data_IF_548752261638
#
_entry.id   IF_548752261638
#
_cell.length_a   1.000
_cell.length_b   1.000
_cell.length_c   1.000
_cell.angle_alpha   90.00
_cell.angle_beta   90.00
_cell.angle_gamma   90.00
#
_symmetry.space_group_name_H-M   'P 1'
#
loop_
_entity.id
_entity.type
_entity.pdbx_description
1 polymer ?
#
# COMPACT_ATOMS: atom_id res chain seq x y z
N UNK A 1 2.73 3.95 6.26
CA UNK A 1 2.25 4.38 4.90
C UNK A 1 2.63 5.26 3.73
N UNK A 2 3.58 6.70 3.91
CA UNK A 2 3.91 7.45 3.07
C UNK A 2 5.15 6.82 2.51
N UNK A 3 6.04 6.02 2.30
CA UNK A 3 7.48 5.29 2.17
C UNK A 3 6.34 4.31 0.64
N UNK A 4 5.30 3.40 1.47
CA UNK A 4 5.13 2.42 0.95
C UNK A 4 4.26 2.80 -0.52
N UNK A 5 3.37 4.24 -0.09
CA UNK A 5 2.78 4.74 -1.05
C UNK A 5 3.67 5.58 -2.40
N UNK A 6 4.47 5.97 -1.71
CA UNK A 6 5.85 6.48 -2.69
C UNK A 6 6.18 5.71 -3.89
N UNK A 7 6.55 4.19 -3.20
CA UNK A 7 6.65 3.15 -3.83
C UNK A 7 5.78 3.12 -4.84
N UNK A 8 4.46 2.85 -4.79
CA UNK A 8 3.77 2.76 -5.84
C UNK A 8 3.64 3.93 -6.69
N UNK A 9 3.58 5.41 -6.40
CA UNK A 9 3.90 6.78 -7.30
C UNK A 9 4.84 6.15 -7.79
N UNK A 10 6.39 5.44 -7.57
CA UNK A 10 7.14 5.86 -9.03
C UNK A 10 7.03 4.54 -9.70
N UNK A 11 6.19 3.42 -9.25
CA UNK A 11 5.87 2.46 -10.54
C UNK A 11 5.09 3.10 -11.15
N UNK A 12 4.02 3.82 -11.03
CA UNK A 12 2.79 4.18 -11.98
C UNK A 12 3.57 5.30 -13.08
N UNK A 13 5.04 6.21 -12.03
CA UNK A 13 5.92 6.95 -13.14
C UNK A 13 6.65 6.48 -14.02
N UNK A 14 7.06 5.28 -13.89
CA UNK A 14 7.95 4.26 -14.70
C UNK A 14 6.77 4.33 -16.19
N UNK A 15 5.59 4.34 -16.22
CA UNK A 15 4.82 4.14 -17.33
C UNK A 15 4.56 5.23 -18.43
N UNK A 16 5.23 6.92 -17.53
CA UNK A 16 5.20 7.97 -18.60
C UNK A 16 6.29 8.03 -19.36
N UNK A 17 7.35 7.31 -19.45
CA UNK A 17 8.61 7.00 -19.75
C UNK A 17 9.04 5.54 -19.99
N UNK A 18 7.94 4.06 -20.65
CA UNK A 18 8.43 2.88 -20.61
C UNK A 18 9.94 2.41 -20.80
N UNK A 19 10.63 2.25 -19.96
CA UNK A 19 12.11 1.85 -20.50
C UNK A 19 12.03 0.81 -19.78
N UNK A 20 12.70 -0.44 -19.79
CA UNK A 20 12.28 -1.88 -19.99
C UNK A 20 13.32 -1.74 -18.59
N UNK A 21 14.02 -1.06 -18.02
CA UNK A 21 15.27 -1.47 -16.64
C UNK A 21 14.31 -0.73 -15.64
N UNK A 22 13.58 0.89 -16.19
CA UNK A 22 13.05 1.30 -15.31
C UNK A 22 11.85 0.41 -14.91
N UNK A 23 11.13 -0.36 -15.63
CA UNK A 23 10.05 -0.82 -14.89
C UNK A 23 10.55 -1.86 -14.16
N UNK A 24 11.81 -3.13 -14.40
CA UNK A 24 11.75 -3.52 -13.42
C UNK A 24 12.30 -3.29 -12.09
N UNK A 25 13.40 -2.28 -12.00
CA UNK A 25 13.75 -1.47 -10.83
C UNK A 25 12.63 -0.72 -9.96
N UNK A 26 11.36 -0.41 -10.58
CA UNK A 26 10.39 -0.21 -9.74
C UNK A 26 9.45 -0.84 -9.72
N UNK A 27 9.33 -2.14 -10.03
CA UNK A 27 8.65 -3.29 -9.93
C UNK A 27 8.84 -4.39 -8.35
N UNK A 28 10.38 -4.08 -8.22
CA UNK A 28 10.89 -4.46 -7.19
C UNK A 28 10.97 -3.81 -5.96
N UNK A 29 10.57 -2.32 -6.17
CA UNK A 29 10.33 -1.14 -5.27
C UNK A 29 9.30 -0.88 -4.75
N UNK A 30 8.24 -1.99 -5.98
CA UNK A 30 6.77 -1.72 -5.51
C UNK A 30 6.60 -2.76 -4.40
N UNK A 31 6.93 -3.85 -4.87
CA UNK A 31 6.99 -5.24 -3.92
C UNK A 31 7.58 -5.21 -2.44
N UNK A 32 8.47 -4.51 -2.15
CA UNK A 32 8.65 -3.96 -0.93
C UNK A 32 8.12 -2.51 -0.31
N UNK A 33 7.45 -1.81 -0.95
CA UNK A 33 6.42 -0.99 -0.55
C UNK A 33 5.00 -1.47 -0.55
N UNK A 34 5.06 -2.75 -0.97
CA UNK A 34 3.59 -2.89 -0.88
C UNK A 34 3.56 -3.97 0.64
N UNK A 35 4.97 -4.44 0.73
CA UNK A 35 5.15 -5.27 2.00
C UNK A 35 5.11 -4.20 3.31
N UNK A 36 5.60 -3.60 3.27
CA UNK A 36 5.38 -2.31 4.19
C UNK A 36 4.55 -1.62 4.40
N UNK A 37 3.67 -1.32 3.16
CA UNK A 37 2.64 -0.10 3.05
C UNK A 37 1.50 -1.22 4.29
N UNK A 38 0.91 -2.62 3.63
CA UNK A 38 -0.17 -3.43 4.15
C UNK A 38 0.69 -4.06 5.82
N UNK A 39 1.75 -4.06 5.72
CA UNK A 39 1.82 -3.94 7.40
C UNK A 39 1.77 -2.95 8.34
N UNK A 40 1.96 -1.86 8.00
CA UNK A 40 1.31 -0.66 8.92
C UNK A 40 0.34 -0.40 8.80
N UNK A 41 -0.53 -0.66 7.75
CA UNK A 41 -1.97 -0.40 7.61
C UNK A 41 -2.49 -1.30 9.04
N UNK A 42 -1.76 -2.40 8.96
CA UNK A 42 -2.90 -3.30 9.86
C UNK A 42 -2.33 -3.01 11.46
N UNK A 43 -1.02 -2.81 11.35
CA UNK A 43 -0.31 -2.22 12.38
C UNK A 43 -1.27 -0.59 12.86
N UNK A 44 -1.45 0.12 12.11
CA UNK A 44 -2.58 1.35 12.29
C UNK A 44 -3.92 1.17 12.41
N UNK A 45 -4.49 0.05 11.91
CA UNK A 45 -6.05 -0.10 12.29
C UNK A 45 -6.26 -1.06 13.49
N UNK A 46 -5.07 -1.78 14.04
CA UNK A 46 -5.13 -2.52 15.33
C UNK A 46 -4.92 -1.76 16.33
N UNK A 47 -3.95 0.09 16.26
CA UNK A 47 -3.80 0.68 17.39
C UNK A 47 -4.67 1.87 17.52
N UNK A 48 -5.33 2.09 16.11
CA UNK A 48 -6.93 2.63 16.41
C UNK A 48 -7.86 2.11 16.61
N UNK A 49 -8.35 0.36 16.94
CA UNK A 49 -9.87 0.00 17.23
C UNK A 49 -9.60 -1.31 18.68
N UNK A 50 -10.31 -1.18 19.23
CA UNK A 50 -10.45 -1.78 20.30
C UNK A 50 -11.34 -3.46 19.60
N UNK A 51 -11.32 -4.42 20.55
CA UNK A 51 -11.82 -5.83 20.17
C UNK A 51 -13.10 -5.45 19.95
N UNK A 52 -13.80 -4.48 20.37
CA UNK A 52 -15.74 -4.86 19.36
C UNK A 52 -15.39 -3.25 18.17
N UNK A 53 -14.30 -2.91 17.74
CA UNK A 53 -14.31 -1.84 16.74
C UNK A 53 -13.54 -2.43 15.63
N UNK A 54 -12.55 -3.18 15.91
CA UNK A 54 -11.65 -4.02 15.05
C UNK A 54 -12.50 -4.25 13.61
N UNK A 55 -13.31 -5.42 13.78
CA UNK A 55 -14.34 -5.92 12.45
C UNK A 55 -14.74 -5.30 11.67
N UNK A 56 -15.58 -3.61 12.27
CA UNK A 56 -16.11 -2.49 11.80
C UNK A 56 -15.14 -1.92 11.19
N UNK A 57 -14.41 -1.36 11.72
CA UNK A 57 -13.44 -0.27 10.92
C UNK A 57 -12.20 -1.28 10.19
N UNK A 58 -11.89 -2.37 10.68
CA UNK A 58 -11.14 -3.11 8.68
C UNK A 58 -12.43 -3.25 7.66
N UNK A 59 -13.30 -3.87 8.37
CA UNK A 59 -14.28 -3.90 6.83
C UNK A 59 -15.21 -2.42 6.38
N UNK A 60 -14.56 -0.99 6.95
CA UNK A 60 -15.02 -0.30 6.57
C UNK A 60 -13.76 0.10 5.35
N UNK A 61 -12.66 0.16 5.83
CA UNK A 61 -11.24 0.45 5.31
C UNK A 61 -10.87 -0.40 3.70
N UNK A 62 -11.46 -2.10 3.94
CA UNK A 62 -11.74 -2.73 2.62
C UNK A 62 -12.72 -2.47 1.76
N UNK A 63 -14.18 -2.40 2.12
CA UNK A 63 -15.51 -1.72 1.23
C UNK A 63 -14.75 -0.22 0.77
N UNK A 64 -14.12 0.19 0.86
CA UNK A 64 -13.07 1.73 0.37
C UNK A 64 -11.99 1.52 -0.96
N UNK A 65 -11.37 0.06 0.02
CA UNK A 65 -10.36 -0.02 -0.99
C UNK A 65 -10.71 -1.49 -2.41
N UNK A 66 -11.80 -1.49 -2.27
CA UNK A 66 -12.45 -2.70 -3.28
C UNK A 66 -13.56 -1.24 -4.34
N UNK A 67 -13.96 -0.61 -4.22
CA UNK A 67 -14.43 0.62 -4.86
C UNK A 67 -13.73 1.15 -5.97
#
# INVERSE_FOLDING_TARGET
>A
MFIGASAYFFYVLSFLSPMIWSFYLTSVLLGVGAAILWTAEGAYLAANSDEHTTSRNTGVFWALFQC
#
